data_IF_687923425346
#
_entry.id   IF_687923425346
#
_cell.length_a   1.000
_cell.length_b   1.000
_cell.length_c   1.000
_cell.angle_alpha   90.00
_cell.angle_beta   90.00
_cell.angle_gamma   90.00
#
_symmetry.space_group_name_H-M   'P 1'
#
loop_
_entity.id
_entity.type
_entity.pdbx_description
1 polymer ?
#
# COMPACT_ATOMS: atom_id res chain seq x y z
N UNK A 1 24.34 -5.88 -25.56
CA UNK A 1 23.24 -5.45 -24.46
C UNK A 1 24.03 -4.56 -23.14
N UNK A 2 23.24 -3.28 -22.50
CA UNK A 2 23.71 -3.06 -21.53
C UNK A 2 23.44 -3.51 -19.91
N UNK A 3 24.32 -3.90 -19.36
CA UNK A 3 24.05 -4.49 -17.79
C UNK A 3 23.19 -3.66 -17.16
N UNK A 4 23.36 -2.09 -17.37
CA UNK A 4 22.60 -1.61 -16.33
C UNK A 4 21.91 -0.51 -17.13
N UNK A 5 20.91 0.26 -16.71
CA UNK A 5 20.03 1.58 -17.17
C UNK A 5 21.10 2.40 -17.49
N UNK A 6 22.42 2.62 -16.51
CA UNK A 6 23.21 3.55 -16.60
C UNK A 6 23.17 4.82 -18.23
N UNK A 7 23.12 3.71 -18.96
CA UNK A 7 23.88 5.05 -20.38
C UNK A 7 22.37 4.89 -21.02
N UNK A 8 21.23 5.31 -20.41
CA UNK A 8 19.97 5.06 -20.98
C UNK A 8 19.76 6.00 -21.76
N UNK A 9 19.23 6.56 -22.29
CA UNK A 9 18.40 8.08 -22.75
C UNK A 9 17.08 8.03 -22.23
N UNK A 10 16.62 8.98 -21.43
CA UNK A 10 15.14 9.34 -21.19
C UNK A 10 14.17 9.76 -22.80
N UNK A 11 13.04 8.68 -23.04
CA UNK A 11 12.45 9.42 -23.82
C UNK A 11 11.06 9.89 -23.44
N UNK A 12 11.17 10.25 -24.47
CA UNK A 12 9.31 11.42 -24.59
C UNK A 12 8.23 10.10 -24.37
N UNK A 13 7.08 9.99 -23.78
CA UNK A 13 6.23 9.21 -23.56
C UNK A 13 5.40 9.79 -24.27
N UNK A 14 3.98 9.04 -24.39
CA UNK A 14 2.57 9.72 -25.15
C UNK A 14 1.88 10.37 -23.75
N UNK A 15 2.43 10.78 -22.47
CA UNK A 15 2.23 11.16 -21.44
C UNK A 15 0.41 11.34 -21.41
N UNK A 16 -0.62 12.74 -20.87
CA UNK A 16 -1.60 12.11 -20.52
C UNK A 16 -2.48 11.56 -22.12
N UNK A 17 -2.04 11.60 -23.24
CA UNK A 17 -2.96 11.19 -24.27
C UNK A 17 -3.23 9.17 -23.75
N UNK A 18 -2.50 8.77 -23.62
CA UNK A 18 -2.32 7.17 -22.68
C UNK A 18 -3.69 6.96 -22.30
N UNK A 19 -3.66 8.10 -20.85
CA UNK A 19 -4.65 8.11 -19.81
C UNK A 19 -6.22 8.32 -20.54
N UNK A 20 -6.42 9.31 -21.39
CA UNK A 20 -7.60 9.83 -22.38
C UNK A 20 -7.93 8.65 -22.77
N UNK A 21 -7.28 7.83 -24.12
CA UNK A 21 -7.81 6.82 -24.35
C UNK A 21 -7.96 5.51 -23.35
N UNK A 22 -7.31 5.51 -22.59
CA UNK A 22 -7.40 4.43 -21.59
C UNK A 22 -9.23 4.44 -20.93
N UNK A 23 -9.39 6.04 -20.45
CA UNK A 23 -10.87 6.66 -20.05
C UNK A 23 -11.84 6.64 -20.58
N UNK A 24 -11.65 6.53 -22.10
CA UNK A 24 -12.39 6.25 -23.36
C UNK A 24 -13.11 5.16 -23.59
N UNK A 25 -12.33 4.07 -23.01
CA UNK A 25 -12.08 2.71 -23.27
C UNK A 25 -13.33 1.91 -22.48
N UNK A 26 -12.13 2.45 -21.16
CA UNK A 26 -12.39 1.57 -19.80
C UNK A 26 -13.52 2.80 -18.98
N UNK A 27 -13.78 3.54 -19.33
CA UNK A 27 -14.51 4.75 -18.42
C UNK A 27 -13.41 5.35 -17.28
N UNK A 28 -14.05 5.49 -15.88
CA UNK A 28 -13.48 6.18 -15.20
C UNK A 28 -12.99 5.09 -13.86
N UNK A 29 -13.00 3.91 -13.84
CA UNK A 29 -13.04 3.26 -13.01
C UNK A 29 -11.99 1.85 -13.29
N UNK A 30 -11.21 1.74 -11.80
CA UNK A 30 -10.72 0.43 -11.78
C UNK A 30 -8.85 0.69 -11.68
N UNK A 31 -8.55 1.92 -11.91
CA UNK A 31 -7.02 2.07 -12.45
C UNK A 31 -6.50 2.44 -10.88
N UNK A 32 -5.13 2.05 -10.43
CA UNK A 32 -4.67 2.19 -9.71
C UNK A 32 -2.71 2.92 -10.23
N UNK A 33 -2.53 4.12 -9.89
CA UNK A 33 -1.40 4.64 -10.37
C UNK A 33 -0.12 4.26 -9.42
N UNK A 34 1.09 3.15 -9.92
CA UNK A 34 1.95 3.32 -9.15
C UNK A 34 3.16 4.40 -9.08
N UNK A 35 3.08 5.29 -8.12
CA UNK A 35 3.39 6.53 -7.88
C UNK A 35 4.71 6.22 -6.59
N UNK A 36 5.64 5.55 -6.89
CA UNK A 36 6.79 4.68 -5.73
C UNK A 36 8.08 4.79 -6.37
N UNK A 37 8.86 5.43 -5.92
CA UNK A 37 10.06 6.00 -6.18
C UNK A 37 10.35 7.30 -6.29
N UNK A 38 11.38 7.49 -6.87
CA UNK A 38 11.70 9.05 -7.52
C UNK A 38 10.72 9.67 -8.23
N UNK A 39 9.67 10.58 -7.41
CA UNK A 39 8.46 10.64 -8.42
C UNK A 39 8.54 12.43 -8.66
N UNK A 40 9.23 12.98 -10.13
CA UNK A 40 9.92 14.47 -10.39
C UNK A 40 8.34 15.22 -10.64
N UNK A 41 8.44 16.40 -10.69
CA UNK A 41 6.78 17.09 -10.69
C UNK A 41 6.29 16.98 -12.04
N UNK A 42 7.05 16.81 -13.21
CA UNK A 42 6.09 16.27 -14.58
C UNK A 42 5.09 14.91 -13.87
N UNK A 43 5.63 13.98 -13.54
CA UNK A 43 5.24 12.69 -13.35
C UNK A 43 3.83 13.36 -12.43
N UNK A 44 4.09 13.65 -11.40
CA UNK A 44 3.52 14.14 -10.36
C UNK A 44 2.00 14.94 -10.97
N UNK A 45 2.50 15.97 -12.03
CA UNK A 45 1.69 16.92 -12.98
C UNK A 45 0.60 15.55 -13.84
N UNK A 46 1.07 14.98 -14.58
CA UNK A 46 1.10 13.63 -15.25
C UNK A 46 -0.56 12.89 -14.39
N UNK A 47 -0.02 12.16 -13.04
CA UNK A 47 -0.78 12.10 -12.21
C UNK A 47 -2.09 12.75 -11.46
N UNK A 48 -1.90 14.03 -11.38
CA UNK A 48 -3.23 15.08 -10.99
C UNK A 48 -4.14 14.73 -12.42
N UNK A 49 -3.31 14.81 -13.68
CA UNK A 49 -4.63 15.28 -14.66
C UNK A 49 -4.80 14.25 -15.10
N UNK A 50 -4.52 12.86 -14.35
CA UNK A 50 -5.15 11.45 -14.86
C UNK A 50 -6.21 10.94 -13.85
N UNK A 51 -5.95 11.74 -12.53
CA UNK A 51 -7.18 11.51 -11.81
C UNK A 51 -7.15 10.47 -11.44
N UNK A 52 -5.96 9.79 -11.61
CA UNK A 52 -6.14 8.18 -10.72
C UNK A 52 -5.61 8.12 -9.50
N UNK A 53 -5.96 7.14 -8.10
CA UNK A 53 -5.33 6.99 -7.15
C UNK A 53 -3.90 6.91 -7.23
N UNK A 54 -2.67 7.62 -6.53
CA UNK A 54 -1.52 7.17 -6.41
C UNK A 54 -1.52 6.09 -5.48
N UNK A 55 -0.65 5.72 -5.20
CA UNK A 55 -0.33 4.46 -3.60
C UNK A 55 0.66 5.25 -2.51
N UNK A 56 -0.03 4.57 -1.24
CA UNK A 56 1.12 5.06 -0.23
C UNK A 56 0.50 4.15 0.42
N UNK A 57 2.20 3.47 0.67
CA UNK A 57 3.01 2.20 1.20
C UNK A 57 2.79 2.59 2.61
N UNK A 58 2.90 1.83 3.82
CA UNK A 58 2.56 2.66 5.16
C UNK A 58 4.48 2.39 5.75
N UNK A 59 4.73 0.95 5.15
CA UNK A 59 6.40 0.83 5.59
C UNK A 59 7.49 2.06 4.98
N UNK A 60 7.14 2.87 3.87
CA UNK A 60 7.62 3.90 3.38
C UNK A 60 7.73 5.05 4.76
N UNK A 61 6.59 5.44 5.25
CA UNK A 61 6.16 6.44 6.36
C UNK A 61 6.98 6.73 7.49
N UNK A 62 7.87 5.79 8.19
CA UNK A 62 8.47 5.84 8.82
C UNK A 62 9.77 6.18 9.04
N UNK A 63 9.95 7.67 8.44
CA UNK A 63 11.55 8.35 8.76
C UNK A 63 10.98 8.82 10.00
N UNK A 64 12.16 8.93 11.12
CA UNK A 64 12.22 9.85 12.14
C UNK A 64 11.88 11.38 11.94
N UNK A 65 12.27 11.76 11.40
CA UNK A 65 12.03 13.44 10.63
C UNK A 65 10.18 13.84 11.14
N UNK A 66 9.06 12.49 11.20
CA UNK A 66 7.96 12.28 10.75
C UNK A 66 7.02 13.44 9.80
N UNK A 67 7.76 13.58 8.89
CA UNK A 67 7.44 14.51 7.79
C UNK A 67 7.10 14.13 6.68
N UNK A 68 6.93 12.53 6.59
CA UNK A 68 7.16 11.84 5.72
C UNK A 68 5.28 11.83 4.56
N UNK A 69 5.10 11.83 3.43
CA UNK A 69 4.04 11.93 2.44
C UNK A 69 3.39 10.58 2.91
N UNK A 70 3.63 9.83 3.36
CA UNK A 70 3.19 8.22 4.09
C UNK A 70 2.90 8.47 4.98
N UNK A 71 2.34 9.02 6.02
CA UNK A 71 2.05 9.61 6.86
C UNK A 71 0.33 9.84 7.07
N UNK A 72 -0.38 8.62 7.56
CA UNK A 72 -1.76 9.11 6.86
C UNK A 72 -2.09 10.43 7.16
N UNK A 73 -1.89 11.16 8.46
CA UNK A 73 -2.03 12.68 8.99
C UNK A 73 -1.66 13.55 7.48
N UNK A 74 -0.46 13.15 6.94
CA UNK A 74 0.22 13.85 5.65
C UNK A 74 -0.25 13.71 4.42
N UNK A 75 -1.20 13.02 4.31
CA UNK A 75 -2.00 12.51 2.42
C UNK A 75 -2.78 14.08 2.51
N UNK A 76 -2.28 14.74 1.53
CA UNK A 76 -2.92 15.74 0.58
C UNK A 76 -3.92 15.40 0.10
N UNK A 77 -4.51 14.02 -0.45
CA UNK A 77 -5.75 13.47 -1.02
C UNK A 77 -6.22 12.51 -0.91
N UNK A 78 -8.05 12.66 -0.46
CA UNK A 78 -8.37 11.19 -0.40
C UNK A 78 -7.94 10.25 -1.51
N UNK A 79 -7.68 10.98 -2.95
CA UNK A 79 -7.72 10.25 -3.76
C UNK A 79 -6.51 9.26 -4.13
N UNK A 80 -5.95 8.47 -2.99
CA UNK A 80 -5.03 7.67 -2.77
C UNK A 80 -5.54 6.37 -2.40
N UNK A 81 -4.64 4.89 -2.49
CA UNK A 81 -4.93 3.74 -2.15
C UNK A 81 -3.77 3.43 -0.54
N UNK A 82 -3.46 3.09 0.42
CA UNK A 82 -2.81 2.96 1.07
C UNK A 82 -2.83 1.33 1.14
N UNK A 83 -1.80 1.08 1.85
CA UNK A 83 -1.34 -0.45 1.63
C UNK A 83 -0.08 -0.52 2.99
N UNK A 84 -0.75 -1.27 3.62
CA UNK A 84 0.49 -2.39 4.51
C UNK A 84 1.80 -2.67 4.01
N UNK A 85 1.69 -3.30 2.95
CA UNK A 85 2.58 -3.99 2.67
C UNK A 85 2.33 -3.79 0.96
N UNK A 86 3.36 -4.11 -0.57
CA UNK A 86 3.18 -4.70 -1.28
C UNK A 86 3.96 -5.81 -1.72
N UNK A 87 3.89 -6.87 -2.77
CA UNK A 87 4.32 -8.01 -2.97
C UNK A 87 5.84 -7.49 -3.06
N UNK A 88 6.62 -6.25 -3.29
CA UNK A 88 7.76 -6.17 -3.50
C UNK A 88 8.48 -5.82 -1.96
N UNK A 89 7.35 -5.65 -1.43
CA UNK A 89 7.74 -5.71 0.70
C UNK A 89 8.05 -6.30 0.97
N UNK A 90 8.81 -6.24 2.51
CA UNK A 90 8.80 -7.74 3.32
C UNK A 90 7.34 -7.18 4.06
N UNK A 91 7.25 -8.70 4.57
CA UNK A 91 6.25 -8.38 5.95
C UNK A 91 6.03 -7.08 6.63
N UNK A 92 4.87 -6.52 7.26
CA UNK A 92 5.39 -5.26 7.95
C UNK A 92 6.33 -5.96 9.18
N UNK A 93 5.95 -7.49 9.68
CA UNK A 93 6.59 -7.96 11.02
C UNK A 93 8.41 -8.35 10.48
N UNK A 94 8.49 -8.81 9.14
CA UNK A 94 10.09 -8.60 8.63
C UNK A 94 10.30 -7.73 8.59
N UNK A 95 9.88 -6.76 7.75
CA UNK A 95 10.42 -5.28 7.79
C UNK A 95 10.82 -4.44 8.98
N UNK A 96 9.84 -4.71 10.12
CA UNK A 96 10.37 -4.03 11.41
C UNK A 96 11.42 -4.60 12.48
N UNK A 97 11.70 -6.22 11.71
CA UNK A 97 13.12 -6.79 12.47
C UNK A 97 14.30 -5.89 11.80
N UNK A 98 14.20 -5.90 10.86
CA UNK A 98 14.97 -5.53 10.00
C UNK A 98 15.84 -3.68 10.57
N UNK A 99 14.78 -2.91 10.87
CA UNK A 99 14.67 -1.62 10.88
C UNK A 99 15.75 -1.37 11.80
N UNK A 100 16.25 0.20 12.41
CA UNK A 100 17.71 0.64 12.86
C UNK A 100 16.34 0.65 14.52
N UNK A 101 17.55 1.04 15.19
CA UNK A 101 16.59 0.93 16.63
C UNK A 101 16.09 2.36 17.11
N UNK A 102 16.77 3.29 16.45
CA UNK A 102 15.80 5.30 16.39
C UNK A 102 14.04 4.70 15.98
N UNK A 103 14.46 4.23 14.52
CA UNK A 103 13.01 4.09 13.75
C UNK A 103 12.81 2.86 13.94
N UNK A 104 12.88 1.89 14.84
CA UNK A 104 12.25 1.16 15.68
C UNK A 104 11.27 1.43 16.75
N UNK A 105 11.77 2.73 17.44
CA UNK A 105 11.40 3.27 18.57
C UNK A 105 10.26 4.28 17.99
N UNK A 106 10.51 4.89 17.10
CA UNK A 106 9.65 5.75 16.60
C UNK A 106 8.31 5.19 16.15
N UNK A 107 8.53 3.83 15.30
CA UNK A 107 7.25 3.21 15.04
C UNK A 107 6.97 2.77 15.79
N UNK A 108 6.84 2.30 17.33
CA UNK A 108 6.22 1.95 18.30
C UNK A 108 5.51 3.00 19.04
N UNK A 109 6.26 4.33 18.74
CA UNK A 109 5.47 5.68 19.80
C UNK A 109 4.57 6.10 19.06
N UNK A 110 4.98 6.41 17.58
CA UNK A 110 3.87 6.44 16.66
C UNK A 110 2.50 5.32 16.70
N UNK A 111 2.70 4.38 16.55
CA UNK A 111 1.30 3.60 16.90
C UNK A 111 0.46 3.10 17.70
N UNK A 112 1.93 4.21 19.22
CA UNK A 112 1.05 3.20 20.47
C UNK A 112 1.23 1.82 20.38
N UNK A 113 2.26 1.00 20.15
CA UNK A 113 2.17 -0.55 20.68
C UNK A 113 4.02 -0.50 21.83
N UNK A 114 3.74 -1.69 22.25
CA UNK A 114 4.85 -2.09 23.07
C UNK A 114 5.46 -3.25 22.65
N UNK A 115 4.73 -4.08 22.38
CA UNK A 115 5.22 -5.37 21.45
C UNK A 115 5.31 -5.45 20.04
N UNK A 116 6.57 -6.08 19.44
CA UNK A 116 6.88 -6.13 18.09
C UNK A 116 5.38 -6.74 17.07
N UNK A 117 4.81 -7.83 17.96
CA UNK A 117 3.92 -8.84 17.11
C UNK A 117 2.44 -8.13 17.29
N UNK A 118 2.25 -6.81 17.60
CA UNK A 118 1.12 -6.21 17.68
C UNK A 118 1.36 -5.25 16.58
N UNK A 119 2.19 -4.97 15.95
CA UNK A 119 2.80 -4.39 14.60
C UNK A 119 1.67 -4.43 13.39
N UNK A 120 1.36 -5.72 13.02
CA UNK A 120 1.02 -6.02 11.31
C UNK A 120 -0.52 -5.74 11.82
N UNK A 121 -1.30 -5.80 12.88
CA UNK A 121 -2.44 -5.32 13.28
C UNK A 121 -2.52 -3.83 13.44
N UNK A 122 -1.63 -3.16 13.87
CA UNK A 122 -1.65 -1.44 14.46
C UNK A 122 -1.37 -0.98 12.22
N UNK A 123 -0.56 -1.97 12.08
CA UNK A 123 -0.57 -1.24 9.94
C UNK A 123 -1.83 -1.36 9.54
N UNK A 124 -2.53 -2.32 9.98
CA UNK A 124 -4.22 -2.79 9.02
C UNK A 124 -4.95 -1.44 9.69
N UNK A 125 -4.77 -1.36 11.13
CA UNK A 125 -5.84 -0.43 12.05
C UNK A 125 -5.36 1.30 11.14
N UNK A 126 -4.26 1.45 11.01
CA UNK A 126 -3.99 2.95 10.62
C UNK A 126 -4.34 3.25 9.34
N UNK A 127 -3.83 2.04 8.16
CA UNK A 127 -4.27 1.73 7.38
C UNK A 127 -5.84 2.10 6.97
N UNK A 128 -6.84 1.69 7.73
CA UNK A 128 -8.35 2.17 7.67
C UNK A 128 -8.64 2.87 8.08
N UNK A 129 -7.90 3.81 9.53
CA UNK A 129 -8.15 5.07 9.59
C UNK A 129 -7.39 6.48 8.97
N UNK A 130 -7.07 5.52 7.76
CA UNK A 130 -6.74 6.35 7.23
C UNK A 130 -7.61 7.20 6.50
N UNK A 131 -7.37 8.55 5.53
CA UNK A 131 -8.64 9.77 4.70
C UNK A 131 -8.49 8.51 3.51
N UNK A 132 -7.65 7.50 3.33
CA UNK A 132 -7.56 7.39 1.89
C UNK A 132 -8.69 6.72 1.19
N UNK A 133 -8.83 6.77 -0.06
CA UNK A 133 -11.00 6.44 -0.73
C UNK A 133 -10.95 4.47 0.01
N UNK A 134 -8.99 3.98 -0.68
CA UNK A 134 -8.62 2.84 -0.58
C UNK A 134 -7.76 2.34 0.71
N UNK A 135 -8.39 1.15 1.01
CA UNK A 135 -6.76 0.63 1.79
C UNK A 135 -6.85 -0.57 1.90
N UNK A 136 -5.77 -1.18 1.81
CA UNK A 136 -5.24 -2.89 1.33
C UNK A 136 -4.69 -3.27 2.45
N UNK A 137 -4.56 -4.03 2.68
CA UNK A 137 -4.20 -5.54 3.29
C UNK A 137 -3.54 -6.40 2.58
N UNK A 138 -2.20 -7.70 3.22
CA UNK A 138 -2.20 -8.60 2.67
C UNK A 138 -2.40 -9.91 3.78
N UNK A 139 -2.73 -11.11 3.21
CA UNK A 139 -3.00 -11.97 4.27
C UNK A 139 -1.90 -12.72 5.68
N UNK A 140 -0.54 -11.91 4.91
CA UNK A 140 0.74 -12.15 5.68
C UNK A 140 0.27 -11.21 6.92
N UNK A 141 -0.12 -9.80 6.63
CA UNK A 141 -0.14 -8.84 7.58
C UNK A 141 -1.25 -9.26 8.55
N UNK A 142 -2.67 -9.84 8.54
CA UNK A 142 -3.79 -10.30 8.92
C UNK A 142 -3.46 -11.79 9.65
N UNK A 143 -2.29 -12.55 9.40
CA UNK A 143 -1.42 -13.71 10.02
C UNK A 143 -0.44 -13.16 10.94
N UNK A 144 0.30 -11.99 10.82
CA UNK A 144 0.97 -11.81 11.58
C UNK A 144 2.44 -12.50 11.10
N UNK A 145 2.58 -12.55 9.97
CA UNK A 145 3.67 -13.73 9.20
C UNK A 145 4.74 -12.77 9.13
N UNK A 146 5.77 -13.10 9.36
CA UNK A 146 7.28 -12.93 9.30
C UNK A 146 8.08 -12.37 7.73
N UNK A 147 9.36 -12.48 7.78
CA UNK A 147 9.92 -12.78 6.06
C UNK A 147 9.83 -13.75 5.20
N UNK A 148 9.67 -14.97 6.22
CA UNK A 148 9.52 -16.06 5.54
C UNK A 148 8.22 -16.37 4.23
N UNK A 149 7.08 -15.40 4.71
CA UNK A 149 6.00 -15.14 3.61
C UNK A 149 6.03 -14.03 3.23
N UNK A 150 7.37 -13.67 2.72
CA UNK A 150 7.50 -12.54 1.48
C UNK A 150 7.68 -13.34 -0.03
N UNK A 151 6.65 -12.45 -0.68
CA UNK A 151 6.54 -12.73 -2.03
C UNK A 151 7.64 -12.61 -2.72
N UNK A 152 8.22 -11.15 -3.25
CA UNK A 152 9.01 -10.88 -4.05
C UNK A 152 10.12 -10.44 -3.52
N UNK A 153 11.80 -10.70 -4.08
CA UNK A 153 12.50 -9.68 -3.44
C UNK A 153 13.11 -9.17 -4.64
N UNK A 154 12.90 -7.53 -5.22
CA UNK A 154 13.33 -7.01 -6.22
C UNK A 154 14.73 -7.14 -6.71
N UNK A 155 15.15 -7.17 -7.93
CA UNK A 155 16.26 -7.43 -8.20
C UNK A 155 17.27 -8.63 -8.35
N UNK A 156 16.23 -9.26 -7.99
CA UNK A 156 16.67 -10.92 -7.61
C UNK A 156 15.95 -12.04 -8.55
N UNK A 157 17.02 -13.29 -8.57
CA UNK A 157 16.51 -14.47 -9.45
C UNK A 157 15.96 -15.54 -8.77
N UNK A 158 14.81 -16.57 -8.36
CA UNK A 158 15.19 -17.93 -7.93
C UNK A 158 13.80 -17.79 -7.15
N UNK A 159 13.81 -18.20 -5.35
CA UNK A 159 12.19 -18.33 -4.82
C UNK A 159 11.64 -17.27 -4.89
N UNK A 160 11.26 -16.44 -5.49
CA UNK A 160 10.38 -15.08 -5.63
C UNK A 160 9.06 -16.26 -6.49
N UNK A 161 7.93 -15.65 -6.13
CA UNK A 161 6.71 -15.90 -6.18
C UNK A 161 6.28 -17.05 -6.05
N UNK A 162 7.16 -18.26 -5.19
CA UNK A 162 6.27 -19.42 -4.65
C UNK A 162 5.73 -19.51 -3.41
N UNK A 163 5.78 -18.46 -2.23
CA UNK A 163 4.64 -18.01 -1.10
C UNK A 163 3.37 -18.25 -1.66
N UNK A 164 2.48 -19.36 -0.56
CA UNK A 164 1.68 -19.71 -1.04
C UNK A 164 0.54 -19.76 0.57
N UNK A 165 -0.64 -19.20 0.71
CA UNK A 165 -1.41 -19.23 1.81
C UNK A 165 -2.15 -20.49 2.08
N UNK A 166 -1.62 -20.74 2.91
CA UNK A 166 -3.07 -22.60 2.93
C UNK A 166 -4.74 -21.86 3.47
N UNK A 167 -5.30 -22.65 3.07
CA UNK A 167 -7.18 -22.62 3.73
C UNK A 167 -7.07 -22.04 4.86
N UNK A 168 -6.58 -22.93 5.81
CA UNK A 168 -6.31 -22.38 7.00
C UNK A 168 -5.97 -21.15 7.79
N UNK A 169 -5.55 -20.24 7.15
CA UNK A 169 -4.73 -19.20 7.46
C UNK A 169 -6.13 -18.09 6.74
N UNK A 170 -6.88 -18.30 6.23
CA UNK A 170 -7.93 -17.57 6.23
C UNK A 170 -9.45 -17.97 7.28
N UNK A 171 -9.43 -17.21 8.27
CA UNK A 171 -9.82 -17.39 9.99
C UNK A 171 -10.96 -16.68 10.03
N UNK A 172 -12.20 -17.09 10.16
CA UNK A 172 -13.44 -16.28 10.43
C UNK A 172 -12.83 -15.28 11.84
N UNK A 173 -12.16 -15.11 12.60
CA UNK A 173 -11.45 -14.23 13.33
C UNK A 173 -11.06 -12.83 12.99
N UNK A 174 -10.16 -13.39 11.60
CA UNK A 174 -9.41 -12.19 11.03
C UNK A 174 -11.13 -11.86 9.94
N UNK A 175 -12.09 -12.42 9.95
CA UNK A 175 -13.02 -11.50 8.44
C UNK A 175 -13.74 -11.06 9.88
N UNK A 176 -13.88 -11.35 10.88
CA UNK A 176 -14.46 -10.23 11.84
C UNK A 176 -13.68 -9.43 12.31
N UNK A 177 -13.04 -9.47 12.27
CA UNK A 177 -12.10 -7.84 12.62
C UNK A 177 -11.97 -6.90 11.33
N UNK A 178 -11.91 -7.31 10.19
CA UNK A 178 -11.90 -6.63 9.02
C UNK A 178 -13.44 -5.85 9.01
N UNK A 179 -14.31 -7.07 8.95
CA UNK A 179 -15.59 -6.47 8.98
C UNK A 179 -15.91 -5.15 10.32
N UNK A 180 -15.89 -5.59 11.42
CA UNK A 180 -15.45 -4.40 12.35
C UNK A 180 -14.79 -3.40 12.40
N UNK A 181 -13.68 -3.44 12.07
CA UNK A 181 -12.76 -2.44 11.59
C UNK A 181 -13.55 -1.45 10.35
N UNK A 182 -13.85 -2.10 9.47
CA UNK A 182 -14.77 -1.62 8.06
C UNK A 182 -15.68 -0.59 8.69
N UNK A 183 -16.23 -1.14 9.80
CA UNK A 183 -17.41 -0.97 9.98
C UNK A 183 -17.53 0.46 11.04
N UNK A 184 -16.58 0.73 11.95
CA UNK A 184 -16.10 1.86 12.69
C UNK A 184 -15.01 2.64 11.97
N UNK A 185 -14.83 2.72 10.91
CA UNK A 185 -14.23 3.52 9.98
C UNK A 185 -15.08 4.07 9.15
N UNK A 186 -16.32 3.82 8.44
CA UNK A 186 -17.25 4.04 7.91
C UNK A 186 -16.83 3.69 6.47
N UNK A 187 -16.02 2.22 6.51
CA UNK A 187 -15.60 2.11 4.91
C UNK A 187 -16.29 1.13 4.46
N UNK A 188 -17.54 1.02 4.34
CA UNK A 188 -18.83 -0.11 3.74
C UNK A 188 -19.33 0.74 2.77
N UNK A 189 -19.16 -0.29 1.67
CA UNK A 189 -20.01 0.66 0.30
C UNK A 189 -21.44 1.13 0.59
N UNK A 190 -21.87 2.25 0.19
CA UNK A 190 -23.20 2.79 0.15
C UNK A 190 -24.07 1.07 0.10
N UNK A 191 -24.92 0.76 0.83
CA UNK A 191 -26.17 0.18 0.33
C UNK A 191 -26.77 0.36 -0.58
N UNK A 192 -26.82 -0.48 -1.87
CA UNK A 192 -27.64 -0.10 -3.08
C UNK A 192 -28.85 -0.33 -2.78
N UNK A 193 -29.80 0.81 -2.82
CA UNK A 193 -31.16 0.68 -2.23
C UNK A 193 -31.72 -0.19 -3.45
N UNK A 194 -32.16 -1.24 -3.19
CA UNK A 194 -33.53 -2.00 -4.30
C UNK A 194 -34.21 -1.17 -4.19
N UNK A 195 -34.35 -0.53 -5.72
CA UNK A 195 -35.29 -0.35 -6.37
C UNK A 195 -36.43 -0.82 -5.85
N UNK A 196 -37.10 -0.65 -5.53
CA UNK A 196 -38.44 -1.67 -5.29
C UNK A 196 -39.18 -0.82 -6.96
N UNK A 197 -39.64 -1.99 -7.64
CA UNK A 197 -40.32 -2.11 -8.81
C UNK A 197 -41.75 -2.53 -8.64
#
# INVERSE_FOLDING_TARGET
>A
GSKTAHGGKWCEGPKYDLFRVIKQETGNGGIIAEDLGIITPPVRKLLRQAAYPGMKVLQFAFDPSGDSEYLPQNYKSQNCAVYTSTHDNDTAAGWFNDLDRNTKRFVKEYLGIRKAAELPRAFIDIAWKSTADIAMTTIQELQGFGTEARINVPATVGNNWRWRTLKEDFTDENAEYLNRLTEITNRKPPVKRKNKK
#
